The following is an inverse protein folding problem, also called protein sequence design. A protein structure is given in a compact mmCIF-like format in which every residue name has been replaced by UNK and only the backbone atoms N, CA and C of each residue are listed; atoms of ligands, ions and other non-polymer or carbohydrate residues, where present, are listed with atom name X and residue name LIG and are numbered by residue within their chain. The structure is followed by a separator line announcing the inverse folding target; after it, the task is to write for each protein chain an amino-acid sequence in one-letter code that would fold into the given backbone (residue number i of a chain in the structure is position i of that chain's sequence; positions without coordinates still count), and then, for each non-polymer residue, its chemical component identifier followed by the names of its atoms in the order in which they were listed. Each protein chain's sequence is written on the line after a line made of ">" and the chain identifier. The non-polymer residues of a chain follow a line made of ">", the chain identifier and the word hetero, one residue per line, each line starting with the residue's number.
data_IF_198424617689
#
_entry.id   IF_198424617689
#
_cell.length_a   1.000
_cell.length_b   1.000
_cell.length_c   1.000
_cell.angle_alpha   90.00
_cell.angle_beta   90.00
_cell.angle_gamma   90.00
#
_symmetry.space_group_name_H-M   'P 1'
#
loop_
_entity.id
_entity.type
_entity.pdbx_description
1 polymer ?
#
# COMPACT_ATOMS: atom_id res chain seq x y z
N UNK A 1 1.27 18.66 17.88
CA UNK A 1 0.19 18.24 18.44
C UNK A 1 -0.27 17.77 16.72
N UNK A 2 -1.04 16.23 16.82
CA UNK A 2 -1.52 15.25 15.94
C UNK A 2 -2.96 14.56 16.48
N UNK A 3 -3.88 15.00 15.83
CA UNK A 3 -5.27 14.22 16.29
C UNK A 3 -5.55 14.09 15.00
N UNK A 4 -6.51 12.93 15.58
CA UNK A 4 -7.08 11.84 14.59
C UNK A 4 -9.05 12.15 14.64
N UNK A 5 -9.90 12.27 13.69
CA UNK A 5 -11.24 12.01 14.01
C UNK A 5 -12.35 11.20 13.55
N UNK A 6 -13.09 10.45 13.80
CA UNK A 6 -13.49 9.45 12.94
C UNK A 6 -15.40 10.19 13.05
N UNK A 7 -15.33 11.26 13.16
CA UNK A 7 -16.42 12.63 13.12
C UNK A 7 -17.20 12.24 14.39
N UNK A 8 -16.98 11.54 15.19
CA UNK A 8 -18.14 10.99 16.34
C UNK A 8 -16.47 11.50 17.58
N UNK A 9 -16.09 10.60 17.67
CA UNK A 9 -14.71 11.02 18.25
C UNK A 9 -13.20 11.73 18.21
N UNK A 10 -12.16 12.29 18.55
CA UNK A 10 -11.46 12.56 18.32
C UNK A 10 -10.11 12.53 19.66
N UNK A 11 -9.17 11.66 19.00
CA UNK A 11 -7.81 10.94 19.65
C UNK A 11 -6.57 11.93 19.22
N UNK A 12 -6.28 12.32 20.57
CA UNK A 12 -4.58 13.10 20.34
C UNK A 12 -3.81 12.00 20.23
N UNK A 13 -2.50 11.68 19.48
CA UNK A 13 -1.54 10.72 19.24
C UNK A 13 -0.38 11.47 20.45
N UNK A 14 0.10 10.50 20.72
CA UNK A 14 1.66 10.96 21.54
C UNK A 14 2.58 10.67 20.58
N UNK A 15 3.72 11.45 21.05
CA UNK A 15 5.12 11.64 20.56
C UNK A 15 5.73 10.65 20.83
N UNK A 16 6.42 9.46 20.00
CA UNK A 16 7.64 8.78 20.32
C UNK A 16 8.74 9.23 19.88
N UNK A 17 10.25 9.32 20.17
CA UNK A 17 10.92 9.33 19.61
C UNK A 17 12.29 8.28 19.59
N UNK A 18 12.57 8.33 18.48
CA UNK A 18 13.58 6.66 18.29
C UNK A 18 14.75 7.19 18.13
N UNK A 19 16.12 7.11 18.29
CA UNK A 19 17.33 7.40 18.20
C UNK A 19 17.72 6.33 16.56
N UNK A 20 18.47 7.17 15.92
CA UNK A 20 19.07 6.68 14.85
C UNK A 20 20.31 6.81 15.32
N UNK A 21 20.93 5.95 14.11
CA UNK A 21 22.28 6.50 13.81
C UNK A 21 22.67 7.75 13.41
N UNK A 22 24.07 8.14 13.93
CA UNK A 22 24.52 9.78 14.06
C UNK A 22 23.23 10.11 15.08
N UNK A 23 23.23 11.53 14.65
CA UNK A 23 22.59 12.29 15.00
C UNK A 23 21.19 12.76 14.82
N UNK A 24 20.25 11.67 14.08
CA UNK A 24 19.14 11.43 12.87
C UNK A 24 18.36 11.19 14.32
N UNK A 25 17.04 11.48 14.67
CA UNK A 25 16.32 10.74 15.31
C UNK A 25 14.86 11.00 14.45
N UNK A 26 13.95 9.83 14.84
CA UNK A 26 13.11 9.04 14.14
C UNK A 26 11.79 9.78 15.02
N UNK A 27 10.98 10.49 14.39
CA UNK A 27 9.68 10.93 15.42
C UNK A 27 8.20 10.43 14.87
N UNK A 28 7.46 9.29 15.82
CA UNK A 28 6.51 8.58 15.16
C UNK A 28 5.53 9.21 16.47
N UNK A 29 3.85 9.19 16.19
CA UNK A 29 3.24 9.42 16.90
C UNK A 29 2.29 8.67 16.93
N UNK A 30 1.55 8.12 17.53
CA UNK A 30 0.70 6.68 17.91
C UNK A 30 -0.31 6.68 18.86
N UNK A 31 -0.91 5.95 19.11
CA UNK A 31 -1.89 5.92 21.04
C UNK A 31 -1.52 5.38 21.61
N UNK A 32 -1.71 6.65 22.61
CA UNK A 32 -0.94 6.12 24.32
C UNK A 32 -1.59 5.90 25.32
N UNK A 33 -0.86 4.41 25.40
CA UNK A 33 -2.13 3.38 25.78
C UNK A 33 -2.35 3.54 27.30
N UNK A 34 -1.89 4.16 28.06
CA UNK A 34 -2.59 5.00 29.24
C UNK A 34 -3.71 5.97 29.12
N UNK A 35 -3.94 6.40 27.97
CA UNK A 35 -5.21 7.53 27.93
C UNK A 35 -6.50 6.35 26.17
N UNK A 36 -7.06 5.43 26.71
CA UNK A 36 -8.18 4.83 26.55
C UNK A 36 -9.13 5.71 25.66
N UNK A 37 -9.55 6.60 26.25
CA UNK A 37 -10.76 7.13 26.37
C UNK A 37 -11.47 7.45 25.18
N UNK A 38 -10.78 8.36 24.00
CA UNK A 38 -11.08 8.63 23.32
C UNK A 38 -10.16 7.52 22.06
N UNK A 39 -9.86 6.68 22.23
CA UNK A 39 -8.98 5.38 21.17
C UNK A 39 -10.35 5.03 20.61
N UNK A 40 -10.35 4.72 19.00
CA UNK A 40 -11.31 4.10 17.77
C UNK A 40 -10.24 3.08 17.52
N UNK A 41 -11.41 2.56 16.84
CA UNK A 41 -10.54 1.17 15.45
C UNK A 41 -10.86 1.78 14.22
N UNK A 42 -10.08 1.51 13.12
CA UNK A 42 -10.95 1.97 11.72
C UNK A 42 -11.88 0.78 11.24
N UNK A 43 -12.67 1.73 10.62
CA UNK A 43 -13.56 0.16 10.25
C UNK A 43 -13.86 0.90 8.76
N UNK A 44 -14.65 -0.28 7.77
CA UNK A 44 -14.68 0.05 6.46
C UNK A 44 -15.83 0.73 6.65
N UNK A 45 -16.39 1.27 5.04
CA UNK A 45 -17.25 2.46 5.21
C UNK A 45 -17.04 3.78 5.51
N UNK A 46 -16.22 4.01 6.77
CA UNK A 46 -16.21 5.21 7.46
C UNK A 46 -14.94 6.06 6.78
N UNK A 47 -14.86 7.33 7.53
CA UNK A 47 -14.05 8.61 6.75
C UNK A 47 -13.53 8.76 7.81
N UNK A 48 -12.46 9.73 8.07
CA UNK A 48 -11.32 10.04 9.41
C UNK A 48 -10.74 11.27 8.69
N UNK A 49 -10.73 12.61 9.58
CA UNK A 49 -9.66 13.18 9.53
C UNK A 49 -8.71 13.41 10.65
N UNK A 50 -7.25 13.93 9.80
CA UNK A 50 -6.43 14.09 10.63
C UNK A 50 -5.47 15.82 10.32
N UNK A 51 -5.62 15.85 11.89
CA UNK A 51 -5.50 17.75 12.15
C UNK A 51 -3.96 17.67 12.91
N UNK A 52 -3.00 18.53 11.85
CA UNK A 52 -1.41 18.71 13.06
C UNK A 52 -1.48 19.85 13.20
N UNK A 53 -0.80 20.62 14.40
CA UNK A 53 -0.37 21.84 14.65
C UNK A 53 0.67 21.39 15.06
N UNK A 54 1.98 22.26 14.21
CA UNK A 54 3.42 22.21 14.44
C UNK A 54 3.84 23.72 14.01
N UNK A 55 4.55 24.50 15.15
CA UNK A 55 5.65 26.00 15.04
C UNK A 55 4.16 26.79 14.51
N UNK A 56 3.47 26.45 15.02
CA UNK A 56 1.77 27.89 15.05
C UNK A 56 1.26 27.49 13.29
N UNK A 57 1.32 26.53 12.78
CA UNK A 57 1.10 26.41 11.42
C UNK A 57 -0.25 24.71 11.46
N UNK A 58 -1.07 25.17 11.26
CA UNK A 58 -2.28 24.20 11.28
C UNK A 58 -2.23 23.29 9.88
N UNK A 59 -2.52 22.39 9.63
CA UNK A 59 -2.65 21.38 8.61
C UNK A 59 -3.98 20.22 8.92
N UNK A 60 -4.53 20.45 7.72
CA UNK A 60 -5.38 18.91 7.99
C UNK A 60 -5.71 18.16 6.88
N UNK A 61 -6.02 17.07 6.65
CA UNK A 61 -6.22 15.90 5.76
C UNK A 61 -7.20 14.95 6.01
N UNK A 62 -8.05 14.10 5.12
CA UNK A 62 -9.16 13.50 5.19
C UNK A 62 -8.93 11.90 4.31
N UNK A 63 -9.10 11.13 4.43
CA UNK A 63 -9.31 10.01 4.14
C UNK A 63 -10.69 8.87 4.31
N UNK A 64 -10.78 7.90 3.54
CA UNK A 64 -11.83 6.95 4.38
C UNK A 64 -11.36 5.55 3.98
N UNK A 65 -12.07 4.53 4.66
CA UNK A 65 -11.51 3.41 4.87
C UNK A 65 -12.64 2.46 3.73
N UNK A 66 -12.59 2.02 2.28
CA UNK A 66 -13.35 1.37 1.88
C UNK A 66 -13.64 0.33 2.30
N UNK A 67 -15.15 -0.10 1.84
CA UNK A 67 -15.32 -1.69 2.00
C UNK A 67 -14.17 -2.45 0.99
N UNK A 68 -13.95 -3.59 1.50
CA UNK A 68 -13.66 -4.67 1.22
C UNK A 68 -13.89 -4.98 -0.46
N UNK A 69 -14.26 -4.40 -1.13
CA UNK A 69 -14.85 -5.20 -2.57
C UNK A 69 -14.47 -6.18 -3.44
N UNK A 70 -12.86 -5.44 -3.84
CA UNK A 70 -12.04 -6.59 -4.80
C UNK A 70 -11.42 -7.19 -3.50
N UNK A 71 -11.21 -8.08 -4.12
CA UNK A 71 -10.66 -9.57 -3.25
C UNK A 71 -9.63 -10.41 -3.98
N UNK A 72 -9.02 -11.22 -3.72
CA UNK A 72 -7.95 -12.12 -4.83
C UNK A 72 -8.59 -13.30 -3.80
N UNK A 73 -9.54 -13.78 -4.89
CA UNK A 73 -10.67 -15.67 -4.37
C UNK A 73 -9.50 -16.48 -4.03
N UNK A 74 -8.50 -16.11 -5.42
CA UNK A 74 -7.44 -17.59 -5.50
C UNK A 74 -6.24 -17.61 -6.09
N UNK A 75 -5.38 -17.98 -4.97
CA UNK A 75 -4.08 -18.28 -5.53
C UNK A 75 -3.22 -19.41 -6.43
N UNK A 76 -3.04 -18.99 -7.67
CA UNK A 76 -2.24 -20.03 -8.78
C UNK A 76 -0.95 -19.81 -9.11
N UNK A 77 -0.23 -20.94 -9.81
CA UNK A 77 1.18 -20.64 -10.50
C UNK A 77 1.50 -21.07 -11.46
N UNK A 78 2.52 -20.56 -12.20
CA UNK A 78 2.75 -21.21 -13.37
C UNK A 78 4.26 -21.30 -13.23
N UNK A 79 5.20 -21.81 -13.58
CA UNK A 79 6.77 -22.12 -14.34
C UNK A 79 6.20 -20.78 -15.50
N UNK A 80 7.80 -20.27 -15.38
CA UNK A 80 8.21 -19.82 -16.57
C UNK A 80 8.72 -20.46 -17.64
N UNK A 81 8.23 -20.42 -18.62
CA UNK A 81 8.24 -21.07 -19.80
C UNK A 81 9.39 -21.57 -20.83
N UNK A 82 10.38 -19.56 -20.87
CA UNK A 82 11.42 -19.32 -21.70
C UNK A 82 12.97 -19.74 -20.70
N UNK A 83 12.62 -20.14 -19.79
CA UNK A 83 14.20 -19.96 -19.23
C UNK A 83 14.01 -21.73 -18.73
N UNK A 84 15.54 -22.03 -19.42
CA UNK A 84 15.77 -23.78 -18.64
C UNK A 84 15.89 -23.28 -17.57
N UNK A 85 15.72 -22.82 -16.36
CA UNK A 85 15.95 -23.01 -14.97
C UNK A 85 13.95 -22.58 -14.45
N UNK A 86 13.79 -24.38 -14.38
CA UNK A 86 12.49 -24.50 -13.81
C UNK A 86 11.83 -23.93 -12.37
N UNK A 87 12.96 -23.50 -11.59
CA UNK A 87 12.80 -22.98 -10.47
C UNK A 87 12.52 -21.23 -9.98
N UNK A 88 11.99 -20.64 -11.03
CA UNK A 88 11.24 -19.63 -11.20
C UNK A 88 9.54 -20.23 -11.10
N UNK A 89 8.51 -18.81 -10.59
CA UNK A 89 7.52 -19.20 -11.03
C UNK A 89 6.79 -18.01 -11.16
N UNK A 90 5.93 -17.99 -11.98
CA UNK A 90 4.75 -16.27 -12.20
C UNK A 90 3.41 -16.93 -10.82
N UNK A 91 3.61 -15.93 -10.17
CA UNK A 91 2.02 -16.34 -9.42
C UNK A 91 0.70 -15.33 -9.57
N UNK A 92 -0.32 -16.26 -10.22
CA UNK A 92 -1.40 -15.35 -10.70
C UNK A 92 -2.51 -15.21 -9.37
N UNK A 93 -3.15 -13.84 -9.42
CA UNK A 93 -4.59 -13.81 -8.32
C UNK A 93 -5.79 -14.11 -8.89
N UNK A 94 -6.75 -14.45 -8.60
CA UNK A 94 -8.17 -15.02 -9.58
C UNK A 94 -9.03 -13.91 -8.92
N UNK A 95 -9.39 -12.54 -9.42
CA UNK A 95 -10.39 -11.07 -8.30
C UNK A 95 -11.43 -11.80 -9.50
N UNK A 96 -12.68 -11.33 -8.88
CA UNK A 96 -14.24 -11.38 -9.35
C UNK A 96 -14.03 -9.34 -9.14
N UNK A 97 -14.21 -8.73 -10.24
CA UNK A 97 -14.97 -7.25 -10.98
C UNK A 97 -16.36 -7.32 -9.95
N UNK A 98 -16.39 -6.63 -8.77
CA UNK A 98 -17.85 -6.04 -7.97
C UNK A 98 -18.53 -5.18 -9.22
N UNK A 99 -19.93 -5.29 -9.01
CA UNK A 99 -20.40 -3.98 -9.99
C UNK A 99 -20.34 -3.16 -9.59
N UNK A 100 -19.86 -1.69 -10.53
CA UNK A 100 -19.79 -0.42 -9.62
C UNK A 100 -18.77 0.51 -10.23
N UNK A 101 -18.53 1.53 -10.59
CA UNK A 101 -17.50 2.47 -10.43
C UNK A 101 -16.33 3.03 -9.58
N UNK A 102 -15.28 2.51 -9.43
CA UNK A 102 -14.22 3.21 -8.82
C UNK A 102 -13.56 2.47 -7.25
N UNK A 103 -13.08 1.83 -7.74
CA UNK A 103 -12.67 0.49 -6.66
C UNK A 103 -10.91 0.74 -7.24
N UNK A 104 -10.06 1.39 -5.90
CA UNK A 104 -8.80 1.70 -6.07
C UNK A 104 -7.69 0.74 -5.00
N UNK A 105 -7.09 0.14 -5.52
CA UNK A 105 -6.32 -1.13 -4.90
C UNK A 105 -4.88 -0.62 -4.75
N UNK A 106 -4.34 -1.44 -3.74
CA UNK A 106 -2.94 -1.46 -3.82
C UNK A 106 -2.43 -2.63 -3.17
N UNK A 107 -1.59 -3.48 -3.65
CA UNK A 107 -1.36 -4.81 -3.18
C UNK A 107 0.56 -5.18 -2.64
N UNK A 108 0.17 -5.48 -1.58
CA UNK A 108 1.91 -6.21 -1.51
C UNK A 108 1.93 -7.43 -1.08
N UNK A 109 3.09 -7.96 -1.16
CA UNK A 109 3.45 -9.86 -0.91
C UNK A 109 4.40 -9.72 0.38
N UNK A 110 4.63 -10.75 0.95
CA UNK A 110 5.93 -11.29 1.85
C UNK A 110 5.78 -12.72 0.96
N UNK A 111 7.29 -12.79 1.20
CA UNK A 111 7.89 -14.23 1.10
C UNK A 111 8.71 -14.90 2.11
N UNK A 112 8.32 -16.09 2.08
CA UNK A 112 9.04 -16.71 3.74
C UNK A 112 9.04 -16.15 5.11
N UNK A 113 7.76 -15.37 5.50
CA UNK A 113 7.47 -14.49 6.95
C UNK A 113 8.40 -13.51 6.52
N UNK A 114 9.31 -12.62 5.23
CA UNK A 114 9.57 -11.66 5.49
C UNK A 114 8.80 -10.46 5.08
N UNK A 115 9.03 -9.64 5.04
CA UNK A 115 8.36 -8.17 5.52
C UNK A 115 7.22 -8.11 4.17
N UNK A 116 6.62 -7.80 4.46
CA UNK A 116 5.61 -6.85 3.17
C UNK A 116 5.79 -5.85 1.87
N UNK A 117 6.75 -5.79 0.86
CA UNK A 117 6.64 -4.93 0.33
C UNK A 117 5.73 -4.69 -1.04
N UNK A 118 5.71 -3.71 -1.31
CA UNK A 118 4.96 -2.99 -2.58
C UNK A 118 5.05 -3.96 -3.74
N UNK A 119 4.42 -4.03 -4.77
CA UNK A 119 5.20 -4.40 -6.41
C UNK A 119 5.59 -3.12 -6.91
N UNK A 120 6.22 -3.32 -7.85
CA UNK A 120 7.23 -1.97 -9.16
C UNK A 120 6.11 -1.20 -9.08
N UNK A 121 4.78 -1.56 -9.67
CA UNK A 121 3.43 -0.82 -9.22
C UNK A 121 2.30 -1.36 -8.78
N UNK A 122 2.42 -0.78 -7.84
CA UNK A 122 1.43 -1.76 -6.52
C UNK A 122 -0.37 -1.31 -6.44
N UNK A 123 -0.50 -0.04 -7.09
CA UNK A 123 -1.78 0.90 -6.85
C UNK A 123 -2.47 0.47 -8.58
N UNK A 124 -4.01 0.08 -8.57
CA UNK A 124 -4.42 0.21 -9.70
C UNK A 124 -5.81 1.19 -9.48
N UNK A 125 -6.13 1.36 -10.73
CA UNK A 125 -7.82 1.88 -10.68
C UNK A 125 -8.45 1.19 -11.62
N UNK A 126 -9.43 0.54 -11.00
CA UNK A 126 -10.30 -0.12 -11.60
C UNK A 126 -10.93 0.27 -12.89
N UNK A 127 -10.43 0.49 -13.96
CA UNK A 127 -11.18 0.72 -15.36
C UNK A 127 -11.40 -0.43 -16.14
N UNK A 128 -13.12 -0.68 -15.82
CA UNK A 128 -13.63 -1.47 -16.69
C UNK A 128 -13.57 -2.78 -16.87
N UNK A 129 -13.78 -3.87 -15.91
CA UNK A 129 -14.14 -5.01 -16.46
C UNK A 129 -15.10 -5.81 -15.99
N UNK A 130 -16.35 -5.31 -16.23
CA UNK A 130 -17.18 -5.20 -15.23
C UNK A 130 -18.19 -6.56 -14.92
N UNK A 131 -17.76 -6.83 -13.80
CA UNK A 131 -18.89 -8.33 -13.63
C UNK A 131 -18.05 -10.20 -13.86
N UNK A 132 -16.57 -9.55 -14.51
CA UNK A 132 -15.84 -10.81 -14.79
C UNK A 132 -15.09 -10.96 -14.14
N UNK A 133 -14.77 -12.44 -13.79
CA UNK A 133 -13.54 -12.96 -13.15
C UNK A 133 -12.64 -13.14 -13.83
N UNK A 134 -11.34 -12.63 -13.38
CA UNK A 134 -10.33 -12.83 -14.48
C UNK A 134 -8.83 -12.64 -13.60
N UNK A 135 -8.07 -13.64 -14.47
CA UNK A 135 -6.34 -14.09 -13.54
C UNK A 135 -5.86 -12.74 -13.75
N UNK A 136 -4.93 -11.97 -12.76
CA UNK A 136 -3.74 -11.43 -12.91
C UNK A 136 -2.70 -11.97 -12.35
N UNK A 137 -1.39 -11.03 -13.47
CA UNK A 137 0.07 -11.99 -12.64
C UNK A 137 -0.13 -11.02 -11.24
N UNK A 138 0.40 -11.47 -10.18
CA UNK A 138 0.79 -10.52 -9.16
C UNK A 138 2.21 -10.60 -8.99
N UNK A 139 3.45 -9.50 -9.03
CA UNK A 139 4.82 -9.75 -9.12
C UNK A 139 5.01 -9.74 -7.46
N UNK A 140 6.57 -10.15 -7.14
CA UNK A 140 7.33 -10.36 -6.07
C UNK A 140 7.47 -8.72 -5.50
N UNK A 141 7.13 -8.55 -4.31
CA UNK A 141 7.35 -6.99 -3.81
C UNK A 141 8.59 -6.54 -3.97
N UNK A 142 8.77 -5.23 -4.00
CA UNK A 142 10.17 -5.07 -4.44
C UNK A 142 10.54 -3.80 -3.09
N UNK A 143 11.67 -4.52 -2.14
CA UNK A 143 12.51 -3.32 -1.17
C UNK A 143 13.45 -2.15 -2.24
N UNK A 144 13.15 -1.01 -1.97
CA UNK A 144 13.07 -0.05 -3.40
C UNK A 144 14.43 0.63 -2.16
N UNK A 145 14.96 0.11 -1.08
CA UNK A 145 15.84 0.56 -0.22
C UNK A 145 17.49 -0.68 -0.98
N UNK A 146 17.00 -1.37 -1.94
CA UNK A 146 18.18 -2.35 -2.56
C UNK A 146 18.36 -2.34 -4.04
N UNK A 147 19.45 -2.75 -4.24
CA UNK A 147 19.00 -2.37 -5.88
C UNK A 147 18.04 -3.74 -6.43
N UNK A 148 17.71 -3.25 -7.73
CA UNK A 148 16.60 -4.18 -8.36
C UNK A 148 17.17 -5.12 -9.63
N UNK A 149 16.96 -5.95 -9.63
CA UNK A 149 17.01 -6.67 -10.96
C UNK A 149 15.94 -6.83 -11.99
N UNK A 150 15.75 -6.11 -12.39
CA UNK A 150 14.31 -5.71 -13.73
C UNK A 150 14.43 -6.82 -14.36
N UNK A 151 14.92 -7.74 -14.25
CA UNK A 151 15.05 -9.51 -15.25
C UNK A 151 14.18 -10.11 -14.57
N UNK A 152 14.96 -10.10 -12.94
CA UNK A 152 14.29 -11.54 -12.07
C UNK A 152 13.50 -11.05 -10.89
N UNK A 153 12.88 -9.60 -10.86
CA UNK A 153 11.98 -8.90 -9.80
C UNK A 153 11.25 -9.35 -9.64
N UNK A 154 10.14 -9.90 -10.88
CA UNK A 154 8.48 -10.45 -10.61
C UNK A 154 8.48 -11.92 -10.29
N UNK A 155 9.02 -12.56 -10.41
CA UNK A 155 9.12 -13.67 -10.19
C UNK A 155 9.16 -14.47 -8.50
N UNK A 156 8.22 -15.28 -8.37
CA UNK A 156 9.13 -16.23 -6.90
C UNK A 156 9.80 -17.75 -7.22
N UNK A 157 9.97 -18.35 -6.27
CA UNK A 157 10.86 -19.72 -6.44
C UNK A 157 9.87 -20.81 -5.69
N UNK A 158 10.46 -22.25 -6.77
CA UNK A 158 9.56 -23.11 -5.60
C UNK A 158 9.97 -23.20 -4.74
N UNK A 159 9.45 -23.90 -3.99
CA UNK A 159 9.31 -24.52 -2.43
C UNK A 159 9.12 -22.18 -1.31
N UNK A 160 9.04 -21.89 -2.15
CA UNK A 160 8.27 -20.35 -1.43
C UNK A 160 6.65 -20.47 -1.00
N UNK A 161 7.11 -19.43 0.52
CA UNK A 161 5.74 -19.79 0.96
C UNK A 161 5.45 -17.97 0.78
N UNK A 162 4.67 -18.12 0.27
CA UNK A 162 3.88 -16.24 -0.47
C UNK A 162 3.05 -16.10 0.36
N UNK A 163 2.55 -14.64 0.93
CA UNK A 163 0.86 -13.92 0.94
C UNK A 163 0.59 -13.20 0.71
N UNK A 164 0.27 -12.74 0.04
CA UNK A 164 -0.36 -11.93 -0.91
C UNK A 164 -1.64 -10.87 0.16
N UNK A 165 -1.24 -9.51 0.56
CA UNK A 165 -2.17 -8.35 0.86
C UNK A 165 -2.39 -7.71 -0.35
N UNK A 166 -3.72 -7.80 -0.27
CA UNK A 166 -4.78 -7.21 -1.18
C UNK A 166 -5.31 -5.99 -0.01
N UNK A 167 -5.60 -4.88 -0.53
CA UNK A 167 -5.99 -3.46 -0.12
C UNK A 167 -7.05 -2.70 -0.94
N UNK A 168 -8.19 -2.01 -0.25
CA UNK A 168 -8.61 -1.63 -0.72
C UNK A 168 -8.37 -0.17 -0.64
N UNK A 169 -8.23 1.09 -1.00
CA UNK A 169 -7.97 2.56 -0.78
C UNK A 169 -8.71 3.40 -1.50
N UNK A 170 -8.58 4.55 -0.53
CA UNK A 170 -9.32 6.23 -1.45
C UNK A 170 -8.66 6.31 -2.43
N UNK A 171 -9.01 7.28 -3.36
CA UNK A 171 -8.74 8.13 -4.15
C UNK A 171 -7.62 8.91 -4.09
N UNK A 172 -7.55 9.78 -2.80
CA UNK A 172 -6.33 10.35 -2.16
C UNK A 172 -5.23 9.64 -1.99
N UNK A 173 -5.46 8.21 -1.28
CA UNK A 173 -4.07 7.36 -1.18
C UNK A 173 -3.54 6.88 -2.63
N UNK A 174 -4.34 6.41 -3.41
CA UNK A 174 -4.25 5.59 -4.73
C UNK A 174 -3.15 6.94 -5.75
N UNK A 175 -3.85 8.53 -5.50
CA UNK A 175 -3.25 9.30 -6.01
C UNK A 175 -1.79 9.73 -5.98
N UNK A 176 -1.32 9.40 -4.34
CA UNK A 176 -0.40 9.94 -3.80
C UNK A 176 0.19 8.73 -4.62
N UNK A 177 0.40 7.19 -4.26
CA UNK A 177 1.16 6.31 -4.15
C UNK A 177 1.05 5.96 -5.85
N UNK A 178 0.67 6.24 -6.72
CA UNK A 178 0.86 6.50 -8.38
C UNK A 178 2.00 7.46 -8.02
N UNK A 179 1.55 8.57 -7.72
CA UNK A 179 2.41 9.57 -8.36
C UNK A 179 3.89 9.51 -7.38
N UNK A 180 4.02 8.30 -6.45
CA UNK A 180 5.32 8.13 -6.18
C UNK A 180 6.06 7.06 -6.78
N UNK A 181 5.10 6.21 -7.09
CA UNK A 181 5.64 4.89 -7.97
C UNK A 181 6.02 5.31 -9.55
N UNK A 182 5.10 6.32 -10.02
CA UNK A 182 5.83 6.93 -11.57
C UNK A 182 7.01 7.64 -11.00
N UNK A 183 7.09 8.42 -10.25
CA UNK A 183 8.35 9.72 -9.49
C UNK A 183 9.24 8.52 -9.68
N UNK A 184 8.99 7.33 -8.93
CA UNK A 184 10.26 6.42 -9.02
C UNK A 184 10.92 6.12 -10.41
N UNK A 185 9.85 5.36 -10.79
CA UNK A 185 10.19 5.05 -12.51
C UNK A 185 10.69 5.71 -13.10
N UNK A 186 10.74 7.50 -12.90
CA UNK A 186 11.15 8.13 -13.94
C UNK A 186 12.70 8.84 -13.34
N UNK A 187 13.44 8.23 -12.54
CA UNK A 187 14.91 8.55 -12.01
C UNK A 187 15.40 8.10 -12.90
N UNK A 188 16.53 9.24 -12.72
CA UNK A 188 17.40 8.58 -14.27
C UNK A 188 17.24 9.10 -15.78
N UNK A 189 15.77 9.42 -16.25
CA UNK A 189 15.45 9.57 -17.17
C UNK A 189 15.21 11.11 -17.67
N UNK A 190 15.87 11.41 -18.32
CA UNK A 190 16.36 12.97 -18.87
C UNK A 190 15.16 13.65 -19.78
N UNK A 191 14.09 12.46 -20.04
CA UNK A 191 12.88 12.81 -20.75
C UNK A 191 11.76 12.57 -20.10
N UNK A 192 12.09 12.62 -18.73
CA UNK A 192 10.49 12.26 -18.25
C UNK A 192 10.33 13.67 -17.52
N UNK A 193 8.77 14.25 -18.05
CA UNK A 193 8.29 15.35 -17.16
C UNK A 193 8.24 15.01 -15.65
N UNK A 194 9.03 16.75 -15.44
CA UNK A 194 8.98 16.69 -13.75
C UNK A 194 7.69 16.51 -13.28
N UNK A 195 7.01 15.19 -12.25
CA UNK A 195 6.04 14.45 -11.57
C UNK A 195 5.93 15.56 -10.16
N UNK A 196 5.07 16.29 -9.72
CA UNK A 196 4.19 16.56 -8.67
C UNK A 196 3.82 15.10 -8.02
N UNK A 197 4.13 14.97 -6.71
CA UNK A 197 3.79 13.76 -5.55
C UNK A 197 2.35 14.69 -5.63
N UNK A 198 1.15 13.87 -5.54
CA UNK A 198 0.32 14.61 -5.24
C UNK A 198 -0.06 14.12 -3.43
N UNK A 199 -0.71 15.05 -2.80
CA UNK A 199 -1.03 14.56 -1.39
C UNK A 199 -2.29 15.56 -1.40
N UNK A 200 -2.83 14.68 -0.40
CA UNK A 200 -4.64 15.22 0.12
C UNK A 200 -4.55 16.00 1.97
N UNK A 201 -2.79 16.45 2.19
CA UNK A 201 -3.03 17.51 3.16
C UNK A 201 -3.34 18.86 2.79
N UNK A 202 -3.37 19.57 3.45
CA UNK A 202 -3.45 21.00 3.39
C UNK A 202 -2.22 22.08 3.05
N UNK A 203 -1.92 23.29 3.08
CA UNK A 203 -1.25 24.22 3.56
C UNK A 203 -0.35 23.88 2.66
N UNK A 204 0.28 23.02 1.79
CA UNK A 204 1.65 22.63 1.20
C UNK A 204 2.44 21.80 1.81
N UNK A 205 2.00 20.77 2.68
CA UNK A 205 2.34 19.54 3.64
C UNK A 205 2.98 18.65 2.40
N UNK A 206 3.82 17.87 2.66
CA UNK A 206 4.39 16.81 2.11
C UNK A 206 3.49 15.53 2.53
N UNK A 207 3.52 14.76 2.05
CA UNK A 207 2.84 12.85 2.76
C UNK A 207 1.21 12.58 2.02
N UNK A 208 0.45 11.96 3.00
CA UNK A 208 -0.77 11.68 2.41
C UNK A 208 -1.05 11.08 4.49
N UNK A 209 -2.54 10.97 3.71
CA UNK A 209 -2.90 10.28 5.31
C UNK A 209 -4.33 9.24 4.35
N UNK A 210 -3.76 8.26 4.57
CA UNK A 210 -4.64 6.76 4.28
C UNK A 210 -5.15 5.90 5.01
N UNK A 211 -6.64 5.48 4.83
CA UNK A 211 -7.32 4.15 4.87
C UNK A 211 -7.15 2.87 4.46
N UNK A 212 -6.90 2.15 4.89
CA UNK A 212 -7.09 0.86 3.90
C UNK A 212 -7.74 -0.75 4.51
N UNK A 213 -8.36 -0.73 3.78
CA UNK A 213 -9.58 -2.52 4.18
C UNK A 213 -8.24 -3.37 3.37
N UNK A 214 -8.08 -4.51 4.00
CA UNK A 214 -6.61 -5.23 3.66
C UNK A 214 -7.69 -6.82 4.03
N UNK A 215 -6.77 -7.63 3.36
CA UNK A 215 -7.25 -9.12 2.90
C UNK A 215 -6.02 -9.92 2.71
N UNK A 216 -5.62 -11.08 3.44
CA UNK A 216 -4.72 -11.89 3.20
C UNK A 216 -4.84 -13.11 3.03
N UNK A 217 -4.35 -13.68 1.87
CA UNK A 217 -4.31 -14.86 0.94
C UNK A 217 -3.08 -15.49 0.85
N UNK A 218 -2.40 -16.73 1.19
CA UNK A 218 -1.18 -17.18 1.01
C UNK A 218 -1.35 -18.88 -0.01
N UNK A 219 -0.14 -18.51 -0.04
CA UNK A 219 0.28 -20.00 -1.11
C UNK A 219 1.13 -20.62 -1.10
N UNK A 220 1.48 -21.90 -0.61
CA UNK A 220 3.17 -22.78 -0.70
C UNK A 220 3.36 -22.81 -2.01
N UNK A 221 4.36 -22.65 -2.80
CA UNK A 221 4.81 -23.42 -4.04
C UNK A 221 5.56 -24.80 -3.53
N UNK A 222 5.03 -25.53 -4.10
CA UNK A 222 6.00 -26.92 -3.70
C UNK A 222 6.96 -27.27 -4.21
N UNK A 223 8.20 -27.43 -3.86
CA UNK A 223 9.77 -27.52 -4.19
C UNK A 223 9.73 -28.77 -5.58
#
# INVERSE_FOLDING_TARGET
>A
EITISNGQRTHLLKEYEIPLAGNYKLFYYTVDSANFATIFRGEQGKSYSMKIKVAGKEYNAKTSIPFLTKKVDSLSWETVKQKDDTSKVILYGQTTDPPGFGNYIRYFTSTNNGPFFPGLNSVFDDQIVDGETYKVQIEQGVNRNEEIDFEEYSFFERGDSIVVKMTNIDRATFDFWRTIEYSYSSIGNPFSSPTKVLTNLDGGALGYFGGYSVQYTSIKIPD
#
